data_IF_853854071627
#
_entry.id   IF_853854071627
#
_cell.length_a   1.000
_cell.length_b   1.000
_cell.length_c   1.000
_cell.angle_alpha   90.00
_cell.angle_beta   90.00
_cell.angle_gamma   90.00
#
_symmetry.space_group_name_H-M   'P 1'
#
loop_
_entity.id
_entity.type
_entity.pdbx_description
1 polymer ?
#
# COMPACT_ATOMS: atom_id res chain seq x y z
N UNK A 1 10.57 69.17 12.62
CA UNK A 1 11.16 68.30 12.97
C UNK A 1 11.60 67.00 12.37
N UNK A 2 12.52 66.55 12.06
CA UNK A 2 12.40 64.82 11.55
C UNK A 2 12.24 64.53 12.48
N UNK A 3 12.93 64.33 13.53
CA UNK A 3 12.53 63.34 14.88
C UNK A 3 11.31 63.60 15.72
N UNK A 4 10.42 64.48 15.69
CA UNK A 4 9.26 64.27 15.44
C UNK A 4 8.45 63.66 14.78
N UNK A 5 8.82 63.90 13.61
CA UNK A 5 8.20 62.87 12.31
C UNK A 5 8.32 61.12 12.72
N UNK A 6 9.62 60.33 13.18
CA UNK A 6 10.29 59.91 13.37
C UNK A 6 9.30 59.18 14.92
N UNK A 7 8.97 59.71 15.91
CA UNK A 7 8.37 59.67 17.14
C UNK A 7 6.81 59.18 16.81
N UNK A 8 6.45 60.37 16.19
CA UNK A 8 4.49 59.94 15.36
C UNK A 8 4.42 58.54 15.01
N UNK A 9 5.47 58.40 14.10
CA UNK A 9 5.48 56.70 13.24
C UNK A 9 5.79 55.74 14.17
N UNK A 10 7.13 55.70 15.45
CA UNK A 10 7.01 54.72 16.35
C UNK A 10 5.95 54.99 17.17
N UNK A 11 5.26 55.67 17.90
CA UNK A 11 3.77 55.45 18.38
C UNK A 11 3.13 55.18 17.31
N UNK A 12 2.56 55.25 16.14
CA UNK A 12 1.60 54.34 15.36
C UNK A 12 1.91 52.95 15.43
N UNK A 13 3.28 52.23 14.92
CA UNK A 13 3.80 51.05 15.20
C UNK A 13 3.51 50.55 16.27
N UNK A 14 3.61 51.07 17.70
CA UNK A 14 3.42 50.26 19.01
C UNK A 14 2.24 50.16 18.59
N UNK A 15 1.06 51.13 18.51
CA UNK A 15 -0.15 50.87 18.73
C UNK A 15 -0.69 49.54 17.75
N UNK A 16 -0.63 49.38 16.58
CA UNK A 16 -0.51 48.44 15.73
C UNK A 16 0.21 46.93 15.77
N UNK A 17 1.25 47.34 16.41
CA UNK A 17 1.52 45.90 16.94
C UNK A 17 0.69 45.68 18.26
N UNK A 18 0.16 46.79 19.46
CA UNK A 18 -0.93 46.70 20.35
C UNK A 18 -2.08 46.01 19.71
N UNK A 19 -2.58 46.42 18.94
CA UNK A 19 -4.03 45.97 17.79
C UNK A 19 -3.74 44.72 17.51
N UNK A 20 -2.62 44.13 16.34
CA UNK A 20 -2.11 42.83 16.34
C UNK A 20 -2.35 42.09 17.53
N UNK A 21 -1.73 42.24 18.80
CA UNK A 21 -1.08 41.55 19.87
C UNK A 21 -3.01 40.98 20.26
N UNK A 22 -3.82 41.93 20.43
CA UNK A 22 -5.40 41.40 21.29
C UNK A 22 -6.11 40.98 19.67
N UNK A 23 -5.93 40.81 18.23
CA UNK A 23 -6.02 40.43 17.37
C UNK A 23 -5.46 39.06 17.45
N UNK A 24 -4.57 38.89 17.67
CA UNK A 24 -4.30 37.13 17.95
C UNK A 24 -4.87 36.40 18.94
N UNK A 25 -4.65 37.14 20.40
CA UNK A 25 -5.27 36.46 21.76
C UNK A 25 -6.55 36.30 21.28
N UNK A 26 -7.61 37.58 20.55
CA UNK A 26 -9.08 36.80 20.25
C UNK A 26 -9.52 36.29 19.39
N UNK A 27 -8.00 35.83 18.32
CA UNK A 27 -8.52 34.56 17.31
C UNK A 27 -7.79 33.34 17.94
N UNK A 28 -6.96 33.24 19.07
CA UNK A 28 -6.60 32.16 20.07
C UNK A 28 -8.01 31.77 21.02
N UNK A 29 -8.73 32.74 21.52
CA UNK A 29 -9.83 32.13 22.32
C UNK A 29 -11.03 31.43 21.63
N UNK A 30 -10.95 31.87 20.14
CA UNK A 30 -11.82 31.34 19.20
C UNK A 30 -12.01 30.36 18.97
N UNK A 31 -10.83 30.17 18.57
CA UNK A 31 -10.20 28.59 18.16
C UNK A 31 -10.20 27.99 19.12
N UNK A 32 -9.82 27.99 20.61
CA UNK A 32 -9.91 27.36 21.68
C UNK A 32 -11.35 26.73 21.90
N UNK A 33 -12.12 27.89 22.02
CA UNK A 33 -13.64 27.64 22.06
C UNK A 33 -14.19 26.96 21.31
N UNK A 34 -14.33 27.23 19.82
CA UNK A 34 -14.63 26.35 18.72
C UNK A 34 -14.17 24.71 18.29
N UNK A 35 -13.18 24.61 19.21
CA UNK A 35 -12.31 23.44 19.48
C UNK A 35 -13.05 22.72 20.65
N UNK A 36 -13.07 23.72 22.03
CA UNK A 36 -13.62 23.21 22.89
C UNK A 36 -15.58 22.37 22.64
N UNK A 37 -16.19 23.41 21.66
CA UNK A 37 -17.66 22.95 21.54
C UNK A 37 -17.82 21.74 20.29
N UNK A 38 -16.08 21.32 19.81
CA UNK A 38 -16.34 20.38 18.90
C UNK A 38 -16.99 20.62 17.51
N UNK A 39 -17.01 22.24 17.18
CA UNK A 39 -17.03 22.20 16.21
C UNK A 39 -15.93 23.11 14.96
N UNK A 40 -14.64 22.93 15.56
CA UNK A 40 -13.40 23.15 15.22
C UNK A 40 -12.74 21.71 15.07
N UNK A 41 -12.21 20.97 14.03
CA UNK A 41 -11.98 19.91 14.28
C UNK A 41 -10.26 19.71 13.95
N UNK A 42 -9.56 20.62 14.54
CA UNK A 42 -8.12 20.92 13.99
C UNK A 42 -7.80 21.56 15.66
N UNK A 43 -6.29 21.38 16.46
CA UNK A 43 -6.11 21.97 17.37
C UNK A 43 -5.90 23.14 17.17
N UNK A 44 -6.08 24.21 18.41
CA UNK A 44 -5.73 25.45 18.31
C UNK A 44 -4.24 25.40 17.97
N UNK A 45 -3.79 26.92 17.34
CA UNK A 45 -2.81 27.32 16.88
C UNK A 45 -2.07 27.77 17.78
N UNK A 46 -1.88 27.94 19.09
CA UNK A 46 -1.13 27.80 20.51
C UNK A 46 -0.37 26.84 20.63
N UNK A 47 -1.30 25.47 20.79
CA UNK A 47 -1.10 24.23 21.23
C UNK A 47 0.10 23.80 20.38
N UNK A 48 -0.71 24.12 19.03
CA UNK A 48 0.06 23.22 17.98
C UNK A 48 1.72 23.74 18.10
N UNK A 49 2.10 24.93 18.23
CA UNK A 49 2.98 25.95 18.26
C UNK A 49 4.19 25.54 19.57
N UNK A 50 3.01 25.23 20.64
CA UNK A 50 3.93 24.67 22.04
C UNK A 50 4.48 23.64 21.68
N UNK A 51 3.65 22.29 20.95
CA UNK A 51 4.42 20.88 20.44
C UNK A 51 5.11 21.33 19.55
N UNK A 52 5.30 22.09 18.72
CA UNK A 52 6.14 22.26 17.80
C UNK A 52 7.55 22.87 18.54
N UNK A 53 7.31 23.53 19.28
CA UNK A 53 8.35 24.12 20.56
C UNK A 53 9.27 23.20 21.40
N UNK A 54 8.20 22.24 22.08
CA UNK A 54 8.85 20.96 22.36
C UNK A 54 10.21 19.90 21.98
N UNK A 55 9.23 19.74 21.00
CA UNK A 55 10.10 18.82 19.36
C UNK A 55 11.39 19.70 19.16
N UNK A 56 11.61 21.02 18.83
CA UNK A 56 12.17 21.40 18.20
C UNK A 56 13.64 21.49 19.50
N UNK A 57 13.34 22.20 20.87
CA UNK A 57 13.87 21.82 22.16
C UNK A 57 14.49 20.53 22.21
N UNK A 58 13.92 18.87 22.10
CA UNK A 58 14.20 18.17 22.37
C UNK A 58 15.23 17.66 21.32
N UNK A 59 15.21 17.99 20.17
CA UNK A 59 15.83 18.09 18.59
C UNK A 59 17.35 18.73 18.71
N UNK A 60 17.18 19.86 19.67
CA UNK A 60 18.69 21.00 19.33
C UNK A 60 19.24 20.26 20.63
N UNK A 61 18.48 19.67 21.77
CA UNK A 61 19.13 18.75 22.90
C UNK A 61 19.64 17.62 21.88
N UNK A 62 19.27 16.72 21.82
CA UNK A 62 19.94 15.21 21.13
C UNK A 62 20.84 15.62 19.33
N UNK A 63 20.91 16.92 19.25
CA UNK A 63 21.82 17.16 17.81
C UNK A 63 22.54 18.26 18.34
N UNK A 64 22.62 18.25 20.08
CA UNK A 64 23.71 19.47 20.66
C UNK A 64 24.28 20.36 19.64
N UNK A 65 23.31 20.96 19.28
CA UNK A 65 22.67 22.15 18.75
C UNK A 65 23.13 24.01 19.60
N UNK A 66 24.80 24.16 19.58
CA UNK A 66 24.92 24.77 20.45
C UNK A 66 24.10 25.79 19.42
N UNK A 67 23.37 26.63 20.15
CA UNK A 67 22.31 27.93 19.18
C UNK A 67 22.30 29.36 20.11
N UNK A 68 22.67 29.16 21.35
CA UNK A 68 22.50 29.99 21.92
C UNK A 68 23.06 31.24 22.04
N UNK A 69 23.17 32.00 20.50
CA UNK A 69 23.53 33.64 20.30
C UNK A 69 23.50 33.81 18.89
N UNK A 70 22.91 33.04 18.38
CA UNK A 70 22.24 33.64 16.41
C UNK A 70 21.14 32.73 15.77
N UNK A 71 20.42 32.69 16.39
CA UNK A 71 18.65 31.99 15.94
C UNK A 71 18.16 33.35 14.76
N UNK A 72 18.08 34.97 15.20
CA UNK A 72 18.05 35.86 14.75
C UNK A 72 19.21 36.18 13.59
N UNK A 73 20.44 35.88 13.87
CA UNK A 73 20.95 36.22 12.67
C UNK A 73 21.37 35.34 11.66
N UNK A 74 20.77 34.13 11.86
CA UNK A 74 21.19 33.08 11.17
C UNK A 74 19.87 33.06 9.69
N UNK A 75 20.35 32.66 8.48
CA UNK A 75 19.66 32.75 7.23
C UNK A 75 18.80 31.24 7.37
N UNK A 76 18.11 31.04 6.75
CA UNK A 76 16.89 29.41 7.04
C UNK A 76 18.08 28.54 6.41
N UNK A 77 18.83 29.19 5.33
CA UNK A 77 19.73 27.93 4.88
C UNK A 77 21.13 27.53 5.56
N UNK A 78 21.67 28.49 6.05
CA UNK A 78 22.22 28.05 7.25
C UNK A 78 22.34 27.40 8.80
N UNK A 79 20.73 27.26 9.07
CA UNK A 79 20.35 26.74 9.95
C UNK A 79 20.26 25.28 9.46
N UNK A 80 19.63 25.08 8.17
CA UNK A 80 19.30 23.82 7.54
C UNK A 80 20.56 23.27 7.55
N UNK A 81 21.78 24.27 7.14
CA UNK A 81 22.95 22.94 6.46
C UNK A 81 23.64 22.80 7.92
N UNK A 82 23.36 23.42 9.01
CA UNK A 82 24.24 23.27 10.40
C UNK A 82 22.86 21.90 10.80
N UNK A 83 22.06 21.81 10.90
CA UNK A 83 21.03 20.76 11.16
C UNK A 83 21.53 19.24 10.42
N UNK A 84 21.55 19.24 8.48
CA UNK A 84 22.32 18.55 7.85
C UNK A 84 23.86 17.80 8.52
N UNK A 85 24.69 19.47 8.83
CA UNK A 85 25.79 18.74 9.43
C UNK A 85 25.75 17.40 10.62
N UNK A 86 24.50 17.92 11.78
CA UNK A 86 24.94 17.35 12.96
C UNK A 86 24.29 15.79 12.74
N UNK A 87 23.30 15.58 11.73
CA UNK A 87 22.27 14.37 11.18
C UNK A 87 23.56 13.67 10.65
N UNK A 88 24.45 14.30 10.03
CA UNK A 88 25.54 13.44 9.28
C UNK A 88 26.41 12.66 9.97
N UNK A 89 27.07 13.31 10.89
CA UNK A 89 28.01 12.96 12.33
C UNK A 89 27.18 11.66 13.24
N UNK A 90 25.64 11.72 13.36
CA UNK A 90 25.10 10.71 14.32
C UNK A 90 25.23 9.60 13.00
N UNK A 91 25.11 9.84 11.73
CA UNK A 91 24.66 8.72 10.61
C UNK A 91 25.83 8.00 10.07
N UNK A 92 26.64 8.79 10.23
CA UNK A 92 28.66 8.25 9.09
C UNK A 92 28.92 6.73 10.18
N UNK A 93 29.28 7.37 12.08
CA UNK A 93 29.63 5.89 12.62
C UNK A 93 29.07 5.24 12.69
N UNK A 94 27.57 4.82 12.29
CA UNK A 94 26.28 3.70 12.41
C UNK A 94 26.92 3.05 10.75
N UNK A 95 26.86 3.58 9.81
CA UNK A 95 27.48 3.04 8.36
C UNK A 95 28.60 2.72 8.35
N UNK A 96 29.64 3.52 9.09
CA UNK A 96 31.17 2.49 8.71
C UNK A 96 30.89 1.40 9.86
N UNK A 97 30.48 1.06 11.20
CA UNK A 97 30.36 -0.18 11.59
C UNK A 97 29.53 -1.08 11.10
N UNK A 98 28.44 -0.90 10.43
CA UNK A 98 28.12 -1.67 9.54
C UNK A 98 29.14 -2.38 8.06
N UNK A 99 29.39 -1.59 7.56
CA UNK A 99 30.60 -2.09 6.45
C UNK A 99 31.44 -2.74 7.06
N UNK A 100 31.90 -1.91 8.38
CA UNK A 100 33.50 -3.06 9.02
C UNK A 100 32.47 -4.55 9.21
N UNK A 101 31.67 -4.58 9.55
CA UNK A 101 30.74 -5.89 10.14
C UNK A 101 30.54 -7.02 8.84
N UNK A 102 29.96 -6.09 8.08
CA UNK A 102 29.66 -6.86 6.50
C UNK A 102 31.09 -7.30 5.91
N UNK A 103 32.53 -6.71 6.20
CA UNK A 103 33.78 -7.18 5.58
C UNK A 103 34.09 -8.06 6.81
N UNK A 104 34.19 -8.25 8.36
CA UNK A 104 34.40 -8.95 8.62
C UNK A 104 33.30 -10.79 8.66
N UNK A 105 32.26 -10.15 8.18
CA UNK A 105 31.19 -11.70 7.64
C UNK A 105 31.79 -12.29 6.94
N UNK A 106 32.10 -11.65 5.43
CA UNK A 106 33.11 -11.95 4.43
C UNK A 106 34.14 -12.57 4.73
N UNK A 107 35.24 -12.38 5.51
CA UNK A 107 36.29 -13.07 6.12
C UNK A 107 36.45 -13.96 6.78
N UNK A 108 34.89 -14.28 7.58
CA UNK A 108 34.58 -15.57 8.47
C UNK A 108 34.47 -16.43 7.38
N UNK A 109 33.31 -16.11 6.10
CA UNK A 109 32.90 -17.06 5.23
C UNK A 109 33.88 -17.42 4.75
N UNK A 110 34.99 -16.66 3.90
CA UNK A 110 36.19 -17.43 3.41
C UNK A 110 37.43 -18.10 3.86
N UNK A 111 37.40 -17.98 5.19
CA UNK A 111 38.11 -18.76 6.18
C UNK A 111 37.39 -19.83 6.49
N UNK A 112 36.22 -20.04 6.61
CA UNK A 112 35.40 -21.16 6.35
C UNK A 112 35.19 -22.32 5.39
N UNK A 113 35.30 -21.64 4.17
CA UNK A 113 35.49 -22.02 3.08
C UNK A 113 36.39 -22.70 3.06
N UNK A 114 37.95 -22.17 2.96
CA UNK A 114 39.49 -22.25 2.88
C UNK A 114 39.68 -23.32 4.12
N UNK A 115 38.65 -23.27 5.10
CA UNK A 115 38.80 -24.89 6.00
C UNK A 115 38.56 -25.85 5.49
N UNK A 116 37.34 -25.27 4.52
CA UNK A 116 36.49 -27.00 3.80
C UNK A 116 37.48 -27.30 2.67
N UNK A 117 38.19 -26.71 2.26
CA UNK A 117 39.02 -26.55 1.01
C UNK A 117 40.66 -27.59 1.83
N UNK A 118 40.85 -27.44 2.42
CA UNK A 118 42.13 -27.98 3.15
C UNK A 118 40.90 -29.68 3.57
N UNK A 119 40.10 -29.75 4.41
CA UNK A 119 39.40 -30.56 4.79
C UNK A 119 39.12 -31.72 3.49
N UNK A 120 38.58 -31.34 2.32
CA UNK A 120 38.91 -31.66 0.98
C UNK A 120 39.55 -32.59 1.19
N UNK A 121 40.55 -31.68 0.46
CA UNK A 121 42.09 -32.39 -0.13
C UNK A 121 42.97 -33.66 0.45
N UNK A 122 42.56 -33.46 1.99
CA UNK A 122 43.25 -34.99 2.77
C UNK A 122 42.53 -35.50 2.71
N UNK A 123 40.98 -36.09 2.28
CA UNK A 123 39.91 -36.57 2.87
C UNK A 123 38.91 -37.53 2.38
N UNK A 124 39.67 -38.04 0.61
CA UNK A 124 39.15 -39.21 0.24
C UNK A 124 40.29 -39.86 -0.96
N UNK A 125 40.60 -40.72 -0.78
CA UNK A 125 40.45 -42.03 -2.25
C UNK A 125 39.63 -42.44 -2.81
N UNK A 126 39.51 -42.29 -4.04
CA UNK A 126 39.17 -43.16 -4.94
C UNK A 126 37.45 -43.60 -5.03
N UNK A 127 36.82 -43.41 -6.21
CA UNK A 127 36.13 -44.37 -7.16
C UNK A 127 34.89 -44.10 -8.14
N UNK A 128 34.99 -43.68 -9.63
CA UNK A 128 34.00 -44.44 -10.24
C UNK A 128 32.94 -43.99 -10.39
N UNK A 129 32.38 -43.71 -12.05
CA UNK A 129 31.37 -44.24 -12.72
C UNK A 129 30.47 -43.02 -12.99
N UNK A 130 30.59 -42.30 -13.92
CA UNK A 130 29.01 -41.53 -14.79
C UNK A 130 29.35 -41.06 -16.03
N UNK A 131 29.52 -41.99 -17.26
CA UNK A 131 29.91 -41.07 -18.41
C UNK A 131 29.35 -39.58 -18.99
N UNK A 132 30.01 -39.22 -19.48
CA UNK A 132 29.10 -38.45 -21.11
C UNK A 132 30.25 -38.20 -21.53
N UNK A 133 30.03 -38.80 -23.10
CA UNK A 133 30.87 -38.70 -24.50
C UNK A 133 30.89 -37.55 -25.16
N UNK A 134 32.31 -37.19 -25.31
CA UNK A 134 32.81 -36.11 -26.60
C UNK A 134 33.62 -36.18 -27.45
N UNK A 135 33.78 -36.75 -28.09
CA UNK A 135 35.21 -37.07 -28.89
C UNK A 135 35.93 -35.96 -29.35
N UNK A 136 37.33 -36.10 -29.28
CA UNK A 136 38.59 -35.04 -29.59
C UNK A 136 39.62 -36.19 -30.11
N UNK A 137 39.97 -35.92 -31.43
CA UNK A 137 40.66 -37.01 -32.34
C UNK A 137 42.25 -36.00 -31.93
N UNK A 138 43.34 -37.57 -31.53
CA UNK A 138 44.72 -37.11 -32.35
C UNK A 138 45.60 -36.11 -32.60
N UNK A 139 46.23 -36.18 -31.35
CA UNK A 139 47.89 -36.19 -31.36
C UNK A 139 49.17 -36.12 -30.27
N UNK A 140 49.21 -37.42 -30.03
CA UNK A 140 51.03 -37.31 -30.11
C UNK A 140 52.24 -36.64 -29.48
N UNK A 141 53.05 -36.98 -28.59
CA UNK A 141 53.91 -36.61 -28.44
C UNK A 141 54.43 -36.03 -27.05
N UNK A 142 55.09 -36.08 -26.10
CA UNK A 142 56.66 -36.91 -25.88
C UNK A 142 56.81 -37.30 -24.91
N UNK A 143 57.69 -38.34 -24.60
CA UNK A 143 58.52 -38.58 -23.60
C UNK A 143 58.70 -39.54 -22.17
N UNK A 144 58.59 -40.85 -22.48
CA UNK A 144 59.91 -41.54 -21.63
C UNK A 144 60.45 -41.41 -20.63
N UNK A 145 61.02 -42.42 -19.83
CA UNK A 145 60.50 -43.87 -20.11
C UNK A 145 60.95 -44.43 -18.25
N UNK A 146 60.62 -45.43 -18.11
CA UNK A 146 60.94 -46.46 -17.05
C UNK A 146 61.99 -46.19 -16.29
N UNK A 147 61.90 -46.82 -15.07
CA UNK A 147 60.92 -48.55 -14.65
C UNK A 147 61.92 -48.54 -12.92
N UNK A 148 61.41 -49.59 -12.20
CA UNK A 148 61.89 -49.82 -11.26
C UNK A 148 60.93 -50.17 -9.90
N UNK A 149 60.62 -51.19 -9.55
CA UNK A 149 59.91 -52.16 -8.97
C UNK A 149 61.32 -52.32 -7.75
N UNK A 150 61.15 -52.67 -6.56
CA UNK A 150 60.22 -53.24 -5.53
C UNK A 150 60.67 -53.48 -4.47
N UNK A 151 60.47 -53.17 -3.00
CA UNK A 151 60.35 -53.70 -1.69
C UNK A 151 59.49 -53.08 -0.50
N UNK A 152 58.93 -53.88 -0.01
CA UNK A 152 58.27 -53.13 1.39
C UNK A 152 59.26 -53.39 2.72
N UNK A 153 59.18 -52.93 3.88
CA UNK A 153 57.61 -52.65 4.99
C UNK A 153 57.47 -52.13 6.27
N UNK A 154 56.76 -51.81 7.31
CA UNK A 154 54.96 -51.25 7.23
C UNK A 154 55.50 -50.57 8.27
N UNK A 155 54.85 -49.71 8.97
CA UNK A 155 54.08 -49.38 10.47
C UNK A 155 52.75 -48.37 10.38
N UNK A 156 52.01 -48.64 11.00
CA UNK A 156 50.53 -48.43 12.11
C UNK A 156 49.69 -47.83 11.13
N UNK A 157 48.95 -48.66 10.73
CA UNK A 157 47.53 -48.16 11.04
C UNK A 157 46.28 -48.90 11.80
N UNK A 158 46.04 -48.22 12.82
CA UNK A 158 45.14 -48.68 13.68
C UNK A 158 44.60 -47.11 14.51
N UNK A 159 44.55 -45.81 14.69
CA UNK A 159 44.68 -45.67 15.62
C UNK A 159 43.38 -44.17 14.95
N UNK A 160 43.84 -43.74 13.56
CA UNK A 160 43.03 -42.75 12.39
C UNK A 160 41.64 -43.71 12.58
N UNK A 161 41.45 -44.83 12.08
CA UNK A 161 39.65 -44.65 12.11
C UNK A 161 38.82 -45.09 13.00
N UNK A 162 39.18 -45.02 14.52
CA UNK A 162 38.18 -44.87 15.32
C UNK A 162 38.15 -43.55 16.10
N UNK A 163 39.17 -42.62 15.88
CA UNK A 163 38.70 -41.34 16.02
C UNK A 163 37.80 -40.27 14.89
N UNK A 164 37.85 -40.65 13.94
CA UNK A 164 36.93 -40.16 12.74
C UNK A 164 35.89 -40.84 12.43
N UNK A 165 35.58 -42.12 13.45
CA UNK A 165 34.02 -42.91 13.29
C UNK A 165 33.52 -42.23 14.47
N UNK A 166 34.61 -41.56 15.90
CA UNK A 166 33.92 -40.94 17.15
C UNK A 166 33.01 -40.05 16.89
N UNK A 167 34.50 -38.72 15.67
CA UNK A 167 33.72 -37.41 15.17
C UNK A 167 32.27 -37.69 14.50
N UNK A 168 32.32 -38.37 13.73
CA UNK A 168 30.99 -38.50 12.65
C UNK A 168 30.08 -38.71 13.87
N UNK A 169 29.45 -39.64 15.14
CA UNK A 169 29.02 -39.62 15.62
C UNK A 169 28.92 -38.75 16.64
N UNK A 170 29.63 -38.28 17.13
CA UNK A 170 29.69 -37.25 17.74
C UNK A 170 28.57 -36.10 17.18
N UNK A 171 29.16 -36.00 16.23
CA UNK A 171 28.84 -35.12 15.01
C UNK A 171 26.76 -34.96 14.49
N UNK A 172 26.59 -36.23 14.18
CA UNK A 172 25.60 -37.01 14.28
C UNK A 172 24.69 -36.65 15.57
N UNK A 173 25.13 -36.68 16.92
CA UNK A 173 24.42 -36.81 17.91
C UNK A 173 24.16 -35.14 18.18
N UNK A 174 25.37 -34.53 18.06
CA UNK A 174 24.78 -33.12 17.74
C UNK A 174 23.85 -32.85 17.36
N UNK A 175 23.67 -32.81 15.75
CA UNK A 175 23.11 -32.57 14.83
C UNK A 175 21.23 -33.33 15.51
N UNK A 176 21.42 -34.55 15.83
CA UNK A 176 19.75 -34.86 16.65
C UNK A 176 19.59 -34.04 17.98
N UNK A 177 20.77 -33.50 18.49
CA UNK A 177 20.69 -32.40 19.68
C UNK A 177 20.25 -31.04 19.10
N UNK A 178 20.34 -30.74 17.97
CA UNK A 178 19.76 -29.40 17.49
C UNK A 178 18.81 -29.71 16.57
N UNK A 179 18.38 -30.71 16.51
CA UNK A 179 17.33 -30.66 15.69
C UNK A 179 16.38 -30.92 16.98
N UNK A 180 16.30 -31.57 18.19
CA UNK A 180 15.62 -32.10 19.10
C UNK A 180 15.77 -30.69 19.68
N UNK A 181 16.35 -29.56 20.16
CA UNK A 181 16.43 -27.94 20.53
C UNK A 181 15.06 -27.59 19.70
N UNK A 182 15.57 -27.68 18.53
CA UNK A 182 13.99 -26.74 17.40
C UNK A 182 12.75 -27.35 17.10
N UNK A 183 12.87 -28.61 17.31
CA UNK A 183 11.75 -29.59 17.63
C UNK A 183 10.99 -28.60 19.21
N UNK A 184 11.78 -28.85 20.25
CA UNK A 184 11.38 -28.74 21.44
C UNK A 184 11.13 -27.30 21.43
N UNK A 185 11.51 -26.23 20.75
CA UNK A 185 11.47 -24.92 20.57
C UNK A 185 10.20 -24.68 19.76
N UNK A 186 9.96 -25.38 18.39
CA UNK A 186 8.89 -25.68 18.17
C UNK A 186 7.46 -26.13 18.74
N UNK A 187 7.50 -26.96 19.44
CA UNK A 187 6.50 -27.83 20.70
C UNK A 187 6.41 -26.42 21.44
N UNK A 188 6.97 -26.05 22.31
CA UNK A 188 7.58 -25.17 23.28
C UNK A 188 6.77 -23.67 22.78
N UNK A 189 7.14 -22.70 21.75
CA UNK A 189 6.72 -21.84 21.25
C UNK A 189 5.78 -21.28 20.37
N UNK A 190 5.49 -22.34 19.60
CA UNK A 190 3.96 -22.56 18.51
C UNK A 190 3.31 -24.06 19.02
N UNK A 191 3.36 -24.48 19.85
CA UNK A 191 2.23 -25.44 20.10
C UNK A 191 2.01 -26.68 19.19
N UNK A 192 2.97 -26.96 18.29
CA UNK A 192 2.87 -27.82 16.96
C UNK A 192 3.31 -29.16 17.77
N UNK A 193 1.96 -30.01 17.97
CA UNK A 193 2.18 -31.75 18.33
C UNK A 193 2.93 -32.05 17.37
N UNK A 194 3.96 -32.94 16.88
CA UNK A 194 3.92 -33.69 16.09
C UNK A 194 3.05 -33.94 15.24
N UNK A 195 2.68 -33.72 14.15
CA UNK A 195 1.77 -34.06 13.50
C UNK A 195 1.80 -32.85 11.64
N UNK A 196 2.28 -33.54 10.79
CA UNK A 196 2.40 -33.15 9.56
C UNK A 196 1.55 -31.84 9.33
N UNK A 197 2.79 -30.71 8.86
CA UNK A 197 2.28 -29.69 7.71
C UNK A 197 1.41 -29.86 7.64
N UNK A 198 0.65 -29.34 7.22
CA UNK A 198 -0.48 -29.24 6.15
C UNK A 198 -0.54 -29.35 4.80
N UNK A 199 -0.85 -30.06 4.15
CA UNK A 199 -0.16 -29.88 2.45
C UNK A 199 -1.36 -28.34 2.05
N UNK A 200 -2.73 -28.69 3.14
CA UNK A 200 -3.13 -26.96 2.78
C UNK A 200 -2.98 -25.91 3.06
N UNK A 201 -1.84 -25.46 3.55
CA UNK A 201 -0.91 -24.35 4.15
C UNK A 201 -0.94 -23.92 2.28
N UNK A 202 -0.16 -24.69 2.00
CA UNK A 202 -0.35 -24.51 0.27
C UNK A 202 -1.16 -24.23 -0.92
N UNK A 203 -2.08 -25.17 -0.24
CA UNK A 203 -2.87 -25.53 -1.41
C UNK A 203 -4.50 -24.12 -1.08
N UNK A 204 -4.51 -23.35 -0.49
CA UNK A 204 -5.62 -21.99 -0.25
C UNK A 204 -5.17 -21.29 -1.39
N UNK A 205 -3.68 -21.03 -2.06
CA UNK A 205 -2.94 -20.19 -2.84
C UNK A 205 -3.57 -20.69 -4.10
N UNK A 206 -4.18 -21.95 -4.66
CA UNK A 206 -4.78 -22.12 -5.71
C UNK A 206 -6.26 -22.03 -5.93
N UNK A 207 -7.52 -21.83 -4.78
CA UNK A 207 -8.70 -21.59 -4.69
C UNK A 207 -8.89 -20.01 -4.81
N UNK A 208 -7.88 -19.09 -4.04
CA UNK A 208 -7.70 -18.10 -4.00
C UNK A 208 -7.27 -17.14 -5.45
N UNK A 209 -6.90 -18.08 -6.71
CA UNK A 209 -6.77 -17.86 -7.98
C UNK A 209 -7.44 -18.06 -8.85
N UNK A 210 -8.67 -18.40 -8.32
CA UNK A 210 -9.89 -19.05 -9.66
C UNK A 210 -11.14 -17.91 -9.61
N UNK A 211 -11.09 -16.82 -10.50
CA UNK A 211 -11.55 -16.02 -10.52
C UNK A 211 -12.91 -16.02 -11.44
N UNK A 212 -12.78 -17.16 -11.67
CA UNK A 212 -14.22 -17.78 -12.85
C UNK A 212 -15.49 -17.69 -11.81
N UNK A 213 -15.56 -18.11 -10.99
CA UNK A 213 -17.29 -17.60 -10.17
C UNK A 213 -17.61 -16.26 -9.94
N UNK A 214 -16.41 -15.52 -9.52
CA UNK A 214 -16.57 -14.14 -9.53
C UNK A 214 -16.89 -13.65 -11.38
N UNK A 215 -16.10 -13.68 -11.90
CA UNK A 215 -16.97 -13.14 -13.56
C UNK A 215 -18.15 -13.78 -13.41
N UNK A 216 -18.77 -15.25 -13.13
CA UNK A 216 -20.03 -15.19 -13.25
C UNK A 216 -21.19 -14.82 -11.94
N UNK A 217 -20.69 -14.39 -11.37
CA UNK A 217 -21.71 -13.42 -10.74
C UNK A 217 -21.65 -12.30 -11.28
N UNK A 218 -20.32 -11.47 -12.13
CA UNK A 218 -20.41 -10.32 -12.33
C UNK A 218 -21.88 -10.30 -13.21
N UNK A 219 -21.72 -11.67 -14.39
CA UNK A 219 -22.50 -11.70 -15.45
C UNK A 219 -23.91 -11.43 -15.01
N UNK A 220 -24.37 -12.53 -14.54
CA UNK A 220 -25.56 -12.96 -13.74
C UNK A 220 -26.09 -11.26 -12.92
N UNK A 221 -25.61 -10.88 -12.15
CA UNK A 221 -25.94 -9.20 -11.67
C UNK A 221 -26.43 -8.68 -12.57
N UNK A 222 -25.20 -8.35 -13.98
CA UNK A 222 -24.93 -7.55 -15.04
C UNK A 222 -26.63 -7.77 -15.85
N UNK A 223 -26.84 -9.31 -15.84
CA UNK A 223 -28.25 -9.49 -16.48
C UNK A 223 -29.30 -9.27 -15.68
N UNK A 224 -29.38 -9.31 -14.90
CA UNK A 224 -30.33 -8.89 -13.81
C UNK A 224 -30.79 -7.31 -13.73
N UNK A 225 -29.75 -6.49 -13.72
CA UNK A 225 -29.67 -5.06 -13.61
C UNK A 225 -30.26 -4.62 -14.83
N UNK A 226 -29.98 -5.52 -16.13
CA UNK A 226 -30.30 -5.21 -17.49
C UNK A 226 -31.49 -5.71 -17.81
N UNK A 227 -32.10 -6.34 -17.26
CA UNK A 227 -33.69 -6.98 -17.32
C UNK A 227 -34.69 -5.83 -16.72
N UNK A 228 -33.90 -5.76 -15.34
CA UNK A 228 -35.03 -4.61 -14.58
C UNK A 228 -34.87 -3.10 -15.06
N UNK A 229 -33.47 -2.75 -15.46
CA UNK A 229 -33.81 -1.42 -16.37
C UNK A 229 -34.28 -1.29 -17.67
N UNK A 230 -34.30 -2.64 -18.25
CA UNK A 230 -35.33 -2.31 -19.28
C UNK A 230 -36.76 -2.41 -19.06
N UNK A 231 -36.98 -3.04 -18.63
CA UNK A 231 -38.61 -2.80 -17.55
C UNK A 231 -38.92 -1.71 -17.22
N UNK A 232 -38.01 -0.94 -16.60
CA UNK A 232 -38.21 0.68 -15.87
C UNK A 232 -38.02 1.40 -17.31
N UNK A 233 -37.67 1.27 -18.28
CA UNK A 233 -37.67 2.56 -19.45
C UNK A 233 -39.06 3.14 -19.65
N UNK A 234 -39.75 4.00 -19.41
CA UNK A 234 -40.67 4.60 -20.04
C UNK A 234 -40.88 4.19 -21.62
N UNK A 235 -41.55 3.52 -21.82
CA UNK A 235 -42.28 3.18 -23.24
C UNK A 235 -42.92 4.32 -24.10
N UNK A 236 -42.63 5.21 -24.49
CA UNK A 236 -43.61 6.18 -25.48
C UNK A 236 -44.14 5.36 -26.51
N UNK A 237 -45.59 5.30 -25.44
CA UNK A 237 -46.55 5.25 -26.56
C UNK A 237 -48.28 4.83 -25.66
N UNK A 238 -48.44 5.71 -25.67
CA UNK A 238 -50.37 6.17 -25.78
C UNK A 238 -50.80 5.28 -24.20
N UNK A 239 -51.22 5.89 -23.39
CA UNK A 239 -52.81 6.13 -22.83
C UNK A 239 -53.51 5.02 -22.35
N UNK A 240 -53.40 4.64 -20.66
CA UNK A 240 -54.55 4.34 -19.83
C UNK A 240 -54.31 4.59 -18.63
N UNK A 241 -54.93 5.48 -17.87
CA UNK A 241 -55.46 5.63 -16.56
C UNK A 241 -54.85 5.30 -15.25
N UNK A 242 -54.12 6.19 -14.56
CA UNK A 242 -54.79 6.11 -13.30
C UNK A 242 -54.72 4.93 -12.04
N UNK A 243 -53.90 4.26 -12.45
CA UNK A 243 -53.65 2.97 -10.78
C UNK A 243 -52.46 2.36 -10.94
N UNK A 244 -51.29 3.45 -11.46
CA UNK A 244 -49.79 2.80 -11.71
C UNK A 244 -48.84 3.64 -10.57
N UNK A 245 -49.02 4.09 -9.71
CA UNK A 245 -48.62 5.33 -9.00
C UNK A 245 -47.76 4.45 -7.79
N UNK A 246 -48.29 3.49 -7.32
CA UNK A 246 -47.70 2.72 -6.38
C UNK A 246 -46.96 1.70 -6.89
N UNK A 247 -46.82 0.81 -8.16
CA UNK A 247 -46.27 0.03 -8.39
C UNK A 247 -44.88 0.43 -9.08
N UNK A 248 -44.64 2.15 -9.51
CA UNK A 248 -43.23 2.36 -10.14
C UNK A 248 -42.64 2.61 -8.72
N UNK A 249 -43.12 3.21 -7.56
CA UNK A 249 -41.96 3.25 -6.71
C UNK A 249 -41.54 1.70 -6.13
N UNK A 250 -42.09 0.82 -6.09
CA UNK A 250 -41.45 -0.31 -5.95
C UNK A 250 -40.24 -1.33 -6.88
N UNK A 251 -41.04 -0.79 -7.87
CA UNK A 251 -39.80 -1.21 -9.38
C UNK A 251 -38.43 -0.57 -9.04
N UNK A 252 -38.68 0.73 -8.87
CA UNK A 252 -37.14 1.54 -8.74
C UNK A 252 -36.51 1.37 -7.51
N UNK A 253 -36.98 0.63 -6.40
CA UNK A 253 -36.46 0.33 -5.31
C UNK A 253 -35.58 -0.81 -5.67
N UNK A 254 -37.20 -2.01 -6.37
CA UNK A 254 -35.60 -2.97 -6.80
C UNK A 254 -34.71 -3.36 -8.10
N UNK A 255 -34.69 -2.11 -8.28
CA UNK A 255 -33.87 -2.04 -9.73
C UNK A 255 -32.22 -0.99 -8.38
N UNK A 256 -32.69 0.02 -7.66
CA UNK A 256 -31.19 0.32 -6.92
C UNK A 256 -31.20 -0.62 -6.11
N UNK A 257 -31.82 -1.87 -5.41
CA UNK A 257 -31.28 -2.82 -4.64
C UNK A 257 -30.34 -3.90 -5.31
N UNK A 258 -30.81 -4.02 -6.36
CA UNK A 258 -29.99 -5.02 -8.01
C UNK A 258 -28.86 -4.49 -7.73
N UNK A 259 -28.85 -2.51 -8.12
CA UNK A 259 -27.40 -2.38 -8.26
C UNK A 259 -26.57 -2.38 -6.52
N UNK A 260 -26.97 -1.68 -6.30
CA UNK A 260 -26.38 -1.64 -4.70
C UNK A 260 -26.06 -3.37 -4.06
N UNK A 261 -26.70 -4.06 -4.10
CA UNK A 261 -26.83 -5.50 -3.18
C UNK A 261 -25.86 -6.43 -3.84
N UNK A 262 -26.15 -6.28 -5.71
CA UNK A 262 -25.75 -7.47 -6.29
C UNK A 262 -24.39 -7.04 -7.43
N UNK A 263 -24.82 -6.12 -8.43
CA UNK A 263 -24.05 -5.52 -9.24
C UNK A 263 -22.79 -4.49 -8.43
N UNK A 264 -22.76 -4.18 -7.36
CA UNK A 264 -21.71 -3.48 -6.92
C UNK A 264 -20.89 -3.89 -6.55
N UNK A 265 -21.54 -5.12 -5.61
CA UNK A 265 -20.76 -6.53 -4.84
C UNK A 265 -20.15 -7.18 -5.36
N UNK A 266 -20.97 -7.58 -6.61
CA UNK A 266 -19.79 -8.46 -7.49
C UNK A 266 -18.98 -7.40 -8.32
N UNK A 267 -18.75 -6.81 -9.06
CA UNK A 267 -17.63 -5.67 -9.10
C UNK A 267 -16.40 -5.51 -8.24
N UNK A 268 -16.72 -5.32 -6.80
CA UNK A 268 -16.08 -4.75 -5.88
C UNK A 268 -15.19 -6.12 -5.70
N UNK A 269 -16.22 -7.44 -5.08
CA UNK A 269 -15.29 -8.98 -4.94
C UNK A 269 -14.42 -9.05 -5.95
N UNK A 270 -14.18 -8.60 -7.89
CA UNK A 270 -13.42 -8.66 -8.47
C UNK A 270 -12.56 -7.66 -8.97
N UNK A 271 -12.79 -6.38 -8.24
CA UNK A 271 -11.72 -5.37 -7.62
C UNK A 271 -10.61 -5.53 -7.16
N UNK A 272 -11.24 -6.44 -5.64
CA UNK A 272 -10.80 -6.92 -4.34
C UNK A 272 -9.66 -8.60 -4.58
N UNK A 273 -9.97 -8.64 -5.93
CA UNK A 273 -9.59 -9.99 -6.11
C UNK A 273 -7.67 -9.90 -6.32
N UNK A 274 -6.48 -10.47 -5.06
CA UNK A 274 -5.74 -10.21 -5.55
C UNK A 274 -5.15 -8.56 -4.96
N UNK A 275 -6.23 -7.44 -4.35
CA UNK A 275 -5.94 -6.27 -4.16
C UNK A 275 -5.15 -6.20 -2.34
N UNK A 276 -4.19 -5.82 -2.70
CA UNK A 276 -3.52 -5.60 -1.50
C UNK A 276 -3.01 -3.99 -0.26
N UNK A 277 -3.20 -3.78 0.57
CA UNK A 277 -2.62 -2.64 0.81
C UNK A 277 -1.31 -2.55 0.62
N UNK A 278 -0.30 -1.57 0.54
CA UNK A 278 0.93 -1.30 0.68
C UNK A 278 1.14 -0.59 2.18
N UNK A 279 1.86 -1.91 2.80
CA UNK A 279 2.05 -1.58 4.20
C UNK A 279 3.08 -0.03 4.13
N UNK A 280 2.76 1.12 4.11
CA UNK A 280 3.87 2.01 4.09
C UNK A 280 5.30 1.71 5.69
N UNK A 281 5.41 0.68 6.01
CA UNK A 281 6.18 0.56 6.99
C UNK A 281 7.22 -0.63 7.36
N UNK A 282 6.97 -1.79 6.14
CA UNK A 282 7.56 -2.94 6.26
C UNK A 282 8.94 -2.35 5.50
N UNK A 283 10.06 -2.18 6.32
CA UNK A 283 11.18 -2.14 6.12
C UNK A 283 11.88 -3.79 5.01
N UNK A 284 12.90 -3.35 4.33
CA UNK A 284 12.84 -4.64 3.34
C UNK A 284 14.02 -5.78 4.28
N UNK A 285 14.51 -4.58 5.19
CA UNK A 285 15.27 -5.26 5.89
C UNK A 285 14.44 -6.65 7.01
N UNK A 286 13.38 -6.68 7.06
CA UNK A 286 12.62 -7.65 8.01
C UNK A 286 12.10 -8.68 6.93
N UNK A 287 12.07 -8.57 5.73
CA UNK A 287 11.21 -9.47 5.06
C UNK A 287 12.26 -10.67 5.01
N UNK A 288 12.88 -10.98 5.34
CA UNK A 288 14.02 -12.68 5.32
C UNK A 288 13.44 -13.29 6.56
N UNK A 289 12.69 -12.16 7.92
CA UNK A 289 12.55 -12.75 9.11
C UNK A 289 11.30 -13.01 9.41
N UNK A 290 10.57 -11.94 8.91
CA UNK A 290 9.18 -12.15 8.82
C UNK A 290 8.19 -13.70 8.64
N UNK A 291 9.28 -14.63 8.52
CA UNK A 291 8.10 -15.75 8.28
C UNK A 291 8.87 -16.74 9.77
N UNK A 292 9.93 -16.26 10.58
CA UNK A 292 10.22 -16.77 11.92
C UNK A 292 9.52 -16.40 13.02
N UNK A 293 8.73 -15.12 12.46
CA UNK A 293 7.64 -14.36 13.77
C UNK A 293 6.57 -14.83 13.55
N UNK A 294 5.19 -15.69 14.43
CA UNK A 294 4.00 -15.28 13.94
C UNK A 294 3.59 -13.75 14.37
N UNK A 295 4.32 -12.85 15.02
CA UNK A 295 3.84 -11.45 15.82
C UNK A 295 3.70 -10.57 14.27
N UNK A 296 4.92 -10.95 13.20
CA UNK A 296 4.88 -10.24 12.13
C UNK A 296 4.66 -10.30 10.73
N UNK A 297 3.99 -11.67 10.85
CA UNK A 297 3.29 -12.48 9.65
C UNK A 297 1.63 -12.11 9.83
N UNK A 298 1.36 -10.02 9.74
CA UNK A 298 0.42 -10.06 9.61
C UNK A 298 -0.10 -10.36 8.07
N UNK A 299 -1.11 -11.05 7.83
CA UNK A 299 -1.75 -11.14 6.76
C UNK A 299 -2.21 -9.66 5.67
N UNK A 300 -1.50 -9.84 4.73
CA UNK A 300 -1.52 -8.32 3.46
C UNK A 300 -3.13 -7.86 4.04
N UNK A 301 -2.60 -6.62 4.29
CA UNK A 301 -4.01 -5.83 4.85
C UNK A 301 -5.31 -5.78 3.60
N UNK A 302 -6.48 -6.39 3.84
CA UNK A 302 -6.87 -6.50 2.53
C UNK A 302 -7.31 -4.87 2.45
N UNK A 303 -7.26 -4.23 1.78
CA UNK A 303 -7.42 -2.79 0.98
C UNK A 303 -8.75 -2.80 0.23
N UNK A 304 -9.63 -2.22 0.62
CA UNK A 304 -11.15 -2.20 -0.10
C UNK A 304 -10.97 -0.83 -1.58
N UNK A 305 -11.52 -1.81 -2.43
CA UNK A 305 -11.39 -0.86 -3.55
C UNK A 305 -11.82 0.33 -3.77
N UNK A 306 -12.85 0.89 -2.98
CA UNK A 306 -12.63 2.15 -2.66
C UNK A 306 -11.98 3.25 -2.82
N UNK A 307 -10.64 2.58 -1.54
CA UNK A 307 -9.84 3.37 -1.29
C UNK A 307 -8.70 3.08 -2.87
N UNK A 308 -9.26 2.57 -3.81
CA UNK A 308 -8.08 2.24 -5.03
C UNK A 308 -8.61 3.33 -5.60
N UNK A 309 -9.64 3.77 -5.59
CA UNK A 309 -10.35 5.21 -6.58
C UNK A 309 -9.85 6.20 -5.87
N UNK A 310 -9.80 6.70 -4.51
CA UNK A 310 -9.60 7.48 -3.71
C UNK A 310 -7.92 7.43 -4.09
N UNK A 311 -6.87 6.49 -4.11
CA UNK A 311 -5.63 6.43 -4.46
C UNK A 311 -5.24 7.40 -5.51
N UNK A 312 -5.95 6.44 -6.94
CA UNK A 312 -6.45 7.22 -8.20
C UNK A 312 -6.29 8.65 -8.12
N UNK A 313 -7.02 9.42 -7.75
CA UNK A 313 -7.80 10.44 -7.42
C UNK A 313 -6.85 11.16 -6.94
N UNK A 314 -6.04 11.01 -5.78
CA UNK A 314 -4.58 11.51 -5.37
C UNK A 314 -3.76 11.72 -6.50
N UNK A 315 -3.44 10.41 -7.03
CA UNK A 315 -2.31 10.46 -7.84
C UNK A 315 -2.51 10.84 -9.20
N UNK A 316 -3.87 11.60 -9.27
CA UNK A 316 -4.07 12.61 -10.57
C UNK A 316 -4.06 14.14 -10.00
N UNK A 317 -4.01 14.34 -8.85
CA UNK A 317 -4.12 15.55 -8.21
C UNK A 317 -5.47 16.01 -8.42
N UNK A 318 -6.72 15.17 -8.31
CA UNK A 318 -8.02 15.40 -8.35
C UNK A 318 -8.67 16.69 -7.64
N UNK A 319 -8.09 16.67 -5.94
CA UNK A 319 -8.20 18.02 -5.75
C UNK A 319 -8.12 19.24 -5.71
N UNK A 320 -6.85 19.65 -6.29
CA UNK A 320 -6.03 20.44 -7.60
C UNK A 320 -7.13 20.70 -8.76
N UNK A 321 -7.35 19.95 -9.26
CA UNK A 321 -8.27 19.68 -10.41
C UNK A 321 -9.61 20.25 -10.10
N UNK A 322 -10.50 20.18 -8.95
CA UNK A 322 -12.01 20.51 -8.85
C UNK A 322 -11.81 21.46 -7.69
N UNK A 323 -10.80 21.95 -7.48
CA UNK A 323 -10.36 23.16 -6.66
C UNK A 323 -10.14 24.23 -7.19
N UNK A 324 -10.04 23.90 -8.57
CA UNK A 324 -9.06 25.38 -9.61
C UNK A 324 -10.45 26.49 -9.12
N UNK A 325 -9.99 27.58 -9.22
CA UNK A 325 -10.83 28.89 -9.44
C UNK A 325 -11.64 29.20 -9.98
N UNK A 326 -11.08 28.95 -11.55
CA UNK A 326 -11.81 28.54 -12.89
C UNK A 326 -13.06 28.04 -12.52
N UNK A 327 -12.85 26.44 -11.84
CA UNK A 327 -14.19 25.33 -12.22
C UNK A 327 -15.05 25.69 -10.83
N UNK A 328 -14.33 26.30 -9.59
CA UNK A 328 -15.39 26.66 -8.41
C UNK A 328 -16.35 28.10 -9.24
N UNK A 329 -15.42 29.19 -10.34
CA UNK A 329 -17.02 30.32 -10.31
C UNK A 329 -17.78 29.52 -11.33
N UNK A 330 -16.90 28.66 -12.74
CA UNK A 330 -18.20 28.35 -13.57
C UNK A 330 -18.89 27.49 -12.53
N UNK A 331 -19.19 26.88 -11.67
CA UNK A 331 -19.62 26.22 -11.27
C UNK A 331 -20.94 27.06 -10.17
N UNK A 332 -20.33 28.01 -9.86
CA UNK A 332 -21.32 29.27 -8.81
C UNK A 332 -21.97 29.52 -10.41
N UNK A 333 -21.63 29.66 -11.00
CA UNK A 333 -22.11 30.90 -12.65
C UNK A 333 -23.27 29.63 -12.99
N UNK A 334 -23.40 28.30 -12.98
CA UNK A 334 -23.89 27.35 -14.19
C UNK A 334 -23.37 27.13 -15.36
N UNK A 335 -21.92 27.81 -15.45
CA UNK A 335 -21.72 27.63 -16.79
C UNK A 335 -20.77 26.74 -17.17
N UNK A 336 -20.93 26.07 -18.00
CA UNK A 336 -20.16 24.79 -18.48
C UNK A 336 -18.79 24.74 -18.29
N UNK A 337 -17.56 24.52 -17.25
CA UNK A 337 -16.58 24.96 -16.72
C UNK A 337 -15.37 24.73 -18.02
N UNK A 338 -15.84 24.18 -19.09
CA UNK A 338 -15.19 23.57 -20.15
C UNK A 338 -15.77 24.62 -21.96
N UNK A 339 -14.85 25.52 -22.13
CA UNK A 339 -15.30 26.30 -23.88
C UNK A 339 -15.14 25.11 -24.03
N UNK A 340 -16.65 24.75 -24.72
CA UNK A 340 -17.23 23.89 -25.47
C UNK A 340 -16.51 22.04 -26.26
N UNK A 341 -15.58 21.59 -25.40
CA UNK A 341 -15.26 20.48 -25.12
C UNK A 341 -16.03 19.84 -24.20
N UNK A 342 -16.48 18.38 -24.66
CA UNK A 342 -16.92 17.57 -23.49
C UNK A 342 -16.00 17.29 -22.96
N UNK A 343 -16.88 16.98 -21.64
CA UNK A 343 -16.32 16.14 -20.38
C UNK A 343 -15.77 15.21 -20.21
N UNK A 344 -14.36 14.59 -19.87
CA UNK A 344 -13.67 13.72 -19.97
C UNK A 344 -14.20 12.41 -19.69
N UNK A 345 -14.01 11.26 -19.69
CA UNK A 345 -14.16 10.29 -18.44
C UNK A 345 -13.38 10.49 -17.24
N UNK A 346 -12.03 10.93 -17.69
CA UNK A 346 -11.15 11.38 -16.29
C UNK A 346 -11.72 12.31 -15.51
N UNK A 347 -12.00 13.73 -16.25
CA UNK A 347 -12.94 14.45 -15.58
C UNK A 347 -13.96 14.27 -14.82
N UNK A 348 -14.86 13.59 -15.30
CA UNK A 348 -15.91 13.10 -14.90
C UNK A 348 -15.96 12.07 -13.65
N UNK A 349 -14.65 10.96 -13.68
CA UNK A 349 -14.29 10.49 -12.53
C UNK A 349 -13.88 11.35 -11.26
N UNK A 350 -13.06 12.22 -11.69
CA UNK A 350 -12.19 12.78 -10.65
C UNK A 350 -13.53 14.06 -9.97
N UNK A 351 -14.29 14.19 -10.59
CA UNK A 351 -15.17 15.00 -10.07
C UNK A 351 -16.36 14.06 -9.17
N UNK A 352 -16.55 12.83 -9.63
CA UNK A 352 -17.58 11.81 -8.83
C UNK A 352 -16.82 11.49 -7.84
N UNK A 353 -15.28 11.11 -7.38
CA UNK A 353 -14.73 10.97 -6.35
C UNK A 353 -14.92 11.60 -5.16
N UNK A 354 -14.49 13.48 -5.90
CA UNK A 354 -14.45 14.26 -5.03
C UNK A 354 -16.18 15.04 -4.73
N UNK A 355 -17.02 14.22 -5.22
CA UNK A 355 -18.21 14.62 -4.50
C UNK A 355 -18.62 13.45 -3.10
N UNK A 356 -18.69 12.45 -3.67
CA UNK A 356 -18.42 11.26 -2.98
C UNK A 356 -17.52 11.44 -1.66
N UNK A 357 -16.46 11.54 -1.53
CA UNK A 357 -15.73 12.43 -0.33
C UNK A 357 -16.38 13.30 -0.11
N UNK A 358 -16.92 14.20 -0.42
CA UNK A 358 -17.26 15.64 0.08
C UNK A 358 -19.00 15.45 0.74
N UNK A 359 -19.78 14.64 0.51
CA UNK A 359 -20.87 14.24 0.64
C UNK A 359 -20.94 13.57 1.82
N UNK A 360 -19.94 12.26 1.61
CA UNK A 360 -19.68 10.88 2.50
C UNK A 360 -19.04 11.33 3.94
N UNK A 361 -17.75 11.56 3.32
CA UNK A 361 -16.19 12.09 4.58
C UNK A 361 -17.27 12.44 6.16
N UNK A 362 -18.15 13.44 5.93
CA UNK A 362 -18.66 14.07 7.24
C UNK A 362 -19.32 12.98 8.10
N UNK A 363 -19.54 12.15 7.46
CA UNK A 363 -20.80 11.35 8.49
C UNK A 363 -19.81 9.88 8.42
N UNK A 364 -18.80 9.34 8.22
CA UNK A 364 -18.25 8.76 8.52
C UNK A 364 -18.55 7.23 7.86
N UNK A 365 -18.91 7.47 6.63
CA UNK A 365 -19.10 6.39 5.97
C UNK A 365 -18.16 4.94 5.37
N UNK A 366 -18.79 4.10 5.52
CA UNK A 366 -17.69 2.86 5.19
C UNK A 366 -17.68 3.30 3.93
N UNK A 367 -16.33 2.57 3.41
CA UNK A 367 -15.65 2.71 2.04
C UNK A 367 -16.67 1.68 1.11
N UNK A 368 -17.54 0.79 1.73
CA UNK A 368 -18.43 -0.17 0.86
C UNK A 368 -19.82 1.14 0.55
N UNK A 369 -20.34 1.67 1.56
CA UNK A 369 -21.06 2.84 0.87
C UNK A 369 -20.53 3.82 0.23
N UNK A 370 -19.93 4.27 0.12
CA UNK A 370 -19.08 5.15 -0.93
C UNK A 370 -18.50 4.40 -2.59
N UNK A 371 -18.40 3.15 -2.62
CA UNK A 371 -17.84 2.15 -3.49
C UNK A 371 -19.97 2.30 -4.44
N UNK A 372 -20.78 2.23 -3.37
CA UNK A 372 -22.42 1.64 -4.25
C UNK A 372 -22.30 3.57 -4.60
N UNK A 373 -22.18 4.35 -4.23
CA UNK A 373 -22.69 5.79 -4.10
C UNK A 373 -22.08 5.98 -5.72
N UNK A 374 -20.29 5.47 -5.64
CA UNK A 374 -19.65 5.87 -6.98
C UNK A 374 -20.28 4.96 -8.13
N UNK A 375 -20.55 4.01 -7.85
CA UNK A 375 -21.32 2.71 -8.67
C UNK A 375 -22.87 3.26 -9.68
N UNK A 376 -23.32 4.02 -8.64
CA UNK A 376 -24.67 4.30 -8.84
C UNK A 376 -24.78 5.84 -9.84
N UNK A 377 -23.84 7.24 -9.47
CA UNK A 377 -23.23 7.86 -10.42
C UNK A 377 -22.86 7.54 -11.60
N UNK A 378 -21.78 6.15 -11.95
CA UNK A 378 -21.57 5.84 -13.02
C UNK A 378 -22.19 5.17 -14.01
N UNK A 379 -23.28 4.52 -13.78
CA UNK A 379 -24.58 4.21 -14.16
C UNK A 379 -25.61 5.18 -14.76
N UNK A 380 -25.46 6.81 -14.02
CA UNK A 380 -26.21 7.77 -13.85
C UNK A 380 -25.86 8.22 -15.17
N UNK A 381 -24.45 8.56 -15.48
CA UNK A 381 -23.70 9.03 -16.44
C UNK A 381 -23.31 8.06 -17.76
N UNK A 382 -23.69 6.68 -17.58
CA UNK A 382 -23.38 5.96 -18.51
C UNK A 382 -21.80 5.94 -18.62
N UNK A 383 -21.31 5.98 -17.78
CA UNK A 383 -19.48 6.19 -17.94
C UNK A 383 -18.62 4.69 -16.60
N UNK A 384 -19.71 3.77 -16.36
CA UNK A 384 -19.00 2.73 -15.63
C UNK A 384 -18.01 2.13 -15.62
N UNK A 385 -18.07 1.76 -17.16
CA UNK A 385 -16.71 1.05 -18.10
C UNK A 385 -15.68 1.95 -18.31
N UNK A 386 -15.90 3.21 -18.90
CA UNK A 386 -15.24 4.29 -18.80
C UNK A 386 -14.35 4.44 -17.64
N UNK A 387 -14.80 4.60 -16.52
CA UNK A 387 -14.21 5.02 -15.64
C UNK A 387 -13.11 3.79 -14.64
N UNK A 388 -13.82 2.47 -14.31
CA UNK A 388 -12.87 1.47 -14.73
C UNK A 388 -12.18 0.78 -15.31
N UNK A 389 -11.98 1.25 -16.36
CA UNK A 389 -11.33 0.78 -17.05
C UNK A 389 -9.70 2.44 -17.21
N UNK A 390 -10.30 3.02 -16.57
CA UNK A 390 -9.45 4.05 -15.90
C UNK A 390 -8.35 4.05 -14.64
N UNK A 391 -9.33 2.88 -14.34
CA UNK A 391 -8.36 2.36 -13.09
C UNK A 391 -7.27 1.09 -13.91
N UNK A 392 -7.50 0.20 -14.30
CA UNK A 392 -7.33 -0.76 -15.13
C UNK A 392 -6.10 -0.35 -16.17
N UNK A 393 -5.96 1.01 -17.10
CA UNK A 393 -5.19 1.58 -17.40
C UNK A 393 -3.59 2.41 -16.92
N UNK A 394 -3.84 2.33 -14.98
CA UNK A 394 -3.07 3.11 -14.26
C UNK A 394 -2.23 1.81 -13.99
N UNK A 395 -0.99 2.14 -14.74
CA UNK A 395 -0.35 0.80 -14.32
C UNK A 395 0.52 1.05 -12.61
N UNK A 396 0.85 2.26 -12.64
CA UNK A 396 1.71 2.60 -11.88
C UNK A 396 1.03 1.95 -10.17
N UNK A 397 -0.80 2.16 -10.65
CA UNK A 397 -1.80 1.85 -9.42
C UNK A 397 -1.83 0.34 -9.33
N UNK A 398 -1.80 -0.44 -10.45
CA UNK A 398 -1.88 -1.56 -10.23
C UNK A 398 -0.50 -2.18 -9.91
N UNK A 399 0.92 -1.93 -10.52
CA UNK A 399 1.74 -2.62 -9.89
C UNK A 399 1.98 -2.42 -8.48
N UNK A 400 1.64 -1.31 -7.76
CA UNK A 400 1.75 -0.52 -6.45
C UNK A 400 0.89 -1.62 -5.50
N UNK A 401 -0.29 -1.83 -6.25
CA UNK A 401 -1.28 -2.85 -5.15
C UNK A 401 -1.93 -4.29 -5.59
N UNK A 402 -1.78 -4.63 -6.72
CA UNK A 402 -2.55 -5.71 -7.38
C UNK A 402 -0.97 -7.06 -6.99
N UNK A 403 -1.58 -8.01 -7.07
CA UNK A 403 -0.33 -9.00 -6.53
C UNK A 403 -0.28 -9.96 -8.65
N UNK A 404 0.50 -10.04 -8.87
CA UNK A 404 0.59 -10.40 -9.87
C UNK A 404 -0.24 -11.61 -10.71
N UNK A 405 -0.96 -12.20 -9.76
CA UNK A 405 -2.17 -13.37 -9.86
C UNK A 405 -3.34 -12.79 -9.95
N UNK A 406 -3.63 -11.60 -10.03
CA UNK A 406 -4.94 -11.40 -9.61
C UNK A 406 -5.51 -11.05 -11.00
N UNK A 407 -6.70 -11.06 -10.78
CA UNK A 407 -7.34 -11.15 -12.13
C UNK A 407 -7.65 -9.52 -12.96
N UNK A 408 -7.16 -8.36 -12.58
CA UNK A 408 -6.63 -7.45 -13.06
C UNK A 408 -5.18 -7.14 -13.57
N UNK A 409 -4.50 -7.79 -12.94
CA UNK A 409 -2.60 -7.79 -13.16
C UNK A 409 -2.80 -8.62 -14.45
N UNK A 410 -3.61 -9.72 -14.43
CA UNK A 410 -3.57 -10.89 -15.34
C UNK A 410 -4.44 -10.67 -16.85
N UNK A 411 -5.15 -10.04 -16.64
CA UNK A 411 -6.18 -10.19 -18.11
C UNK A 411 -6.62 -9.02 -17.97
N UNK A 412 -5.94 -7.81 -17.30
CA UNK A 412 -5.97 -6.27 -17.60
C UNK A 412 -7.88 -5.97 -17.45
N UNK A 413 -8.24 -6.52 -16.82
CA UNK A 413 -9.80 -6.55 -16.35
C UNK A 413 -10.79 -6.52 -17.99
N UNK A 414 -10.40 -7.18 -18.52
CA UNK A 414 -11.14 -7.22 -20.29
C UNK A 414 -12.57 -7.79 -20.22
N UNK A 415 -12.37 -8.70 -19.56
CA UNK A 415 -13.80 -9.51 -19.78
C UNK A 415 -15.10 -8.90 -19.02
N UNK A 416 -14.29 -8.64 -17.35
CA UNK A 416 -15.40 -8.11 -16.90
C UNK A 416 -15.75 -6.51 -17.37
N UNK A 417 -14.72 -5.49 -18.18
CA UNK A 417 -15.51 -4.25 -19.07
C UNK A 417 -16.66 -4.60 -20.30
N UNK A 418 -16.13 -5.71 -20.60
CA UNK A 418 -17.27 -6.41 -22.01
C UNK A 418 -18.45 -6.61 -21.17
N UNK A 419 -18.94 -7.75 -20.24
CA UNK A 419 -19.99 -7.46 -19.37
C UNK A 419 -20.21 -6.59 -19.24
N UNK A 420 -20.07 -4.96 -18.59
CA UNK A 420 -20.09 -4.08 -17.83
C UNK A 420 -20.81 -3.12 -19.60
N UNK A 421 -19.84 -3.78 -20.48
CA UNK A 421 -20.48 -2.66 -21.39
C UNK A 421 -21.85 -2.96 -22.10
N UNK A 422 -22.56 -4.37 -21.45
CA UNK A 422 -24.30 -4.17 -21.64
C UNK A 422 -25.07 -3.47 -21.20
N UNK A 423 -24.65 -2.77 -20.08
CA UNK A 423 -25.35 -1.56 -19.40
C UNK A 423 -25.02 -0.09 -19.88
N UNK A 424 -23.99 0.02 -20.47
CA UNK A 424 -23.72 1.86 -21.17
C UNK A 424 -25.06 2.56 -22.08
N UNK A 425 -25.85 1.44 -22.73
CA UNK A 425 -26.71 2.68 -23.56
C UNK A 425 -27.89 2.30 -22.78
N UNK A 426 -28.21 2.04 -21.48
CA UNK A 426 -29.29 2.14 -20.41
C UNK A 426 -29.04 3.14 -19.77
N UNK A 427 -30.30 4.03 -19.61
CA UNK A 427 -30.14 4.96 -19.00
C UNK A 427 -30.87 4.53 -17.50
N UNK A 428 -29.81 5.03 -16.91
CA UNK A 428 -30.56 4.77 -15.00
C UNK A 428 -31.09 6.23 -14.51
N UNK A 429 -31.62 6.11 -12.69
CA UNK A 429 -31.84 7.37 -12.33
C UNK A 429 -31.80 6.45 -10.93
N UNK A 430 -30.78 6.45 -10.37
CA UNK A 430 -30.29 5.99 -9.28
C UNK A 430 -30.11 6.82 -7.99
N UNK A 431 -30.35 6.65 -6.65
CA UNK A 431 -30.33 7.45 -5.64
C UNK A 431 -29.34 7.39 -5.19
N UNK A 432 -27.83 8.63 -5.10
CA UNK A 432 -26.55 8.45 -5.18
C UNK A 432 -26.35 9.04 -3.30
N UNK A 433 -27.16 9.37 -3.10
CA UNK A 433 -27.17 9.87 -1.53
C UNK A 433 -28.21 8.97 -0.52
N UNK A 434 -28.74 8.03 -1.36
CA UNK A 434 -29.16 6.67 -0.05
C UNK A 434 -28.64 6.57 1.33
N UNK A 435 -27.53 6.18 1.20
CA UNK A 435 -26.46 6.27 2.56
C UNK A 435 -26.28 7.73 3.68
N UNK A 436 -26.83 8.78 2.94
CA UNK A 436 -26.48 10.20 3.31
C UNK A 436 -27.77 11.16 3.68
N UNK A 437 -28.28 10.79 2.84
CA UNK A 437 -29.80 11.74 3.12
C UNK A 437 -30.56 11.66 4.41
N UNK A 438 -30.89 10.28 5.35
CA UNK A 438 -30.99 10.33 6.49
C UNK A 438 -30.07 11.54 7.50
N UNK A 439 -29.41 11.34 7.15
CA UNK A 439 -28.41 12.20 8.35
C UNK A 439 -28.37 13.49 7.55
N UNK A 440 -28.65 14.24 6.42
CA UNK A 440 -28.52 15.08 5.94
C UNK A 440 -29.95 16.12 6.42
N UNK A 441 -31.18 14.93 6.20
CA UNK A 441 -32.45 15.64 6.66
C UNK A 441 -32.02 15.61 8.56
N UNK A 442 -31.45 15.09 8.68
CA UNK A 442 -31.48 15.29 10.34
C UNK A 442 -30.61 16.53 10.78
N UNK A 443 -29.48 16.61 10.34
CA UNK A 443 -28.78 17.97 9.99
C UNK A 443 -29.50 19.34 9.39
N UNK A 444 -30.62 19.12 8.51
CA UNK A 444 -30.94 20.42 8.40
C UNK A 444 -32.62 20.64 9.17
N UNK A 445 -32.68 19.46 9.99
CA UNK A 445 -33.66 20.12 10.89
C UNK A 445 -33.20 20.16 12.30
N UNK A 446 -32.16 20.14 12.53
CA UNK A 446 -32.17 21.07 14.04
C UNK A 446 -30.69 22.28 13.39
#
# INVERSE_FOLDING_TARGET
SEQEKRERLETQREKQKELILQLKTQLDDLETFAYQEGSYDSLPQSVVLERQQVIIDELIKKLDMNLNEDISSLSTEELRQRVDAAVAQIVNPARVKEQLVEQLKTQIRDLEMFISFIQDEVGSPMQTSGHCECKASGKSGNGFTRTGSSSVPPGAGKTKAEDVKRVRETGLHLMRRALAVLQIFAVSQLGCATGQIPQSLWQRDQADRDYSPLLKRLEVSVDRVKQLALRHQPHDHVITSANLQDLSLGGKDELTMAVRKELTVAVRDLLAHGLYATSSGMSLVMAPIACLLPAFSSAPETMHPWELFVKYYHAKNGRAYVDSPARKLSQSFALPVMGGSAVTPKQSLLTAIHLVLTEHDPFKRSADSELKALVCMALNEQRLVSWVNLICKSGSLIESHYQPWSYMAHTGFESALNLLSRLSSLKFSLPVDLAVRQLKNIKDAF
#
